data_IF_269673557906
#
_entry.id   IF_269673557906
#
_cell.length_a   1.000
_cell.length_b   1.000
_cell.length_c   1.000
_cell.angle_alpha   90.00
_cell.angle_beta   90.00
_cell.angle_gamma   90.00
#
_symmetry.space_group_name_H-M   'P 1'
#
loop_
_entity.id
_entity.type
_entity.pdbx_description
1 polymer ?
#
# COMPACT_ATOMS: atom_id res chain seq x y z
N UNK A 1 -34.28 -9.38 53.39
CA UNK A 1 -33.52 -10.71 53.39
C UNK A 1 -32.05 -10.65 52.62
N UNK A 2 -31.28 -10.59 53.16
CA UNK A 2 -30.18 -11.12 53.63
C UNK A 2 -30.13 -12.61 52.81
N UNK A 3 -28.44 -12.15 51.79
CA UNK A 3 -27.31 -13.10 51.56
C UNK A 3 -26.78 -12.60 50.51
N UNK A 4 -25.31 -11.82 50.73
CA UNK A 4 -24.22 -12.48 50.95
C UNK A 4 -23.80 -13.19 49.46
N UNK A 5 -22.74 -13.27 48.66
CA UNK A 5 -21.22 -12.29 48.97
C UNK A 5 -20.18 -12.64 48.06
N UNK A 6 -18.89 -12.51 48.02
CA UNK A 6 -17.83 -12.73 47.85
C UNK A 6 -17.32 -12.67 46.60
N UNK A 7 -16.19 -11.49 45.88
CA UNK A 7 -15.41 -10.99 45.79
C UNK A 7 -13.90 -12.10 46.48
N UNK A 8 -13.01 -12.33 45.56
CA UNK A 8 -11.91 -12.55 45.14
C UNK A 8 -10.68 -11.74 44.59
N UNK A 9 -10.01 -10.93 45.01
CA UNK A 9 -9.08 -10.55 44.63
C UNK A 9 -7.67 -11.61 45.24
N UNK A 10 -6.75 -11.87 44.50
CA UNK A 10 -5.63 -12.52 45.02
C UNK A 10 -4.72 -12.48 43.96
N UNK A 11 -3.49 -11.44 44.49
CA UNK A 11 -2.10 -11.39 44.04
C UNK A 11 -1.67 -12.64 44.45
N UNK A 12 -0.55 -13.45 43.81
CA UNK A 12 0.30 -14.28 43.76
C UNK A 12 1.26 -14.59 42.35
N UNK A 13 2.55 -14.76 42.30
CA UNK A 13 3.85 -14.48 43.04
C UNK A 13 5.64 -14.52 41.93
N UNK A 14 5.75 -13.46 42.11
CA UNK A 14 6.96 -13.60 41.24
C UNK A 14 7.92 -14.25 41.73
N UNK A 15 8.98 -15.27 41.14
CA UNK A 15 10.22 -15.55 42.21
C UNK A 15 10.43 -17.27 41.63
N UNK A 16 12.00 -17.69 41.33
CA UNK A 16 12.78 -16.78 40.87
C UNK A 16 14.11 -17.69 40.53
N UNK A 17 15.09 -17.26 39.71
CA UNK A 17 16.48 -18.22 39.90
C UNK A 17 17.13 -18.77 39.13
N UNK A 18 18.07 -18.98 38.37
CA UNK A 18 18.91 -19.94 38.04
C UNK A 18 19.93 -19.65 37.31
N UNK A 19 21.11 -19.05 37.25
CA UNK A 19 21.80 -18.07 36.73
C UNK A 19 23.34 -19.56 36.68
N UNK A 20 23.74 -19.72 35.53
CA UNK A 20 24.98 -19.87 35.22
C UNK A 20 26.29 -18.99 34.98
N UNK A 21 27.28 -18.36 35.32
CA UNK A 21 28.32 -17.63 35.26
C UNK A 21 29.53 -18.01 34.23
N UNK A 22 29.77 -16.81 33.44
CA UNK A 22 31.55 -17.16 33.10
C UNK A 22 32.24 -15.66 33.75
N UNK A 23 33.24 -17.11 34.09
CA UNK A 23 34.41 -16.75 34.50
C UNK A 23 35.07 -15.66 33.92
N UNK A 24 35.94 -14.23 34.41
CA UNK A 24 36.65 -13.45 33.75
C UNK A 24 37.61 -13.66 34.28
N UNK A 25 38.99 -12.66 33.42
CA UNK A 25 40.27 -12.32 33.67
C UNK A 25 41.12 -12.42 32.15
N UNK A 26 41.24 -11.68 32.15
CA UNK A 26 42.38 -10.27 32.06
C UNK A 26 43.42 -11.41 31.50
N UNK A 27 44.54 -10.44 30.91
CA UNK A 27 44.92 -8.97 31.03
C UNK A 27 46.04 -8.74 29.93
N UNK A 28 46.32 -7.92 29.08
CA UNK A 28 47.37 -6.98 29.01
C UNK A 28 48.45 -7.71 28.04
N UNK A 29 49.16 -6.70 27.26
CA UNK A 29 50.68 -6.46 26.90
C UNK A 29 51.29 -6.60 25.43
N UNK A 30 51.21 -5.99 24.07
CA UNK A 30 52.76 -5.28 24.01
C UNK A 30 53.22 -5.97 22.99
N UNK A 31 53.54 -5.66 21.76
CA UNK A 31 54.23 -4.86 20.78
C UNK A 31 55.55 -5.90 20.99
N UNK A 32 56.00 -6.63 20.20
CA UNK A 32 57.44 -7.10 20.04
C UNK A 32 57.75 -6.85 18.38
N UNK A 33 59.10 -5.89 18.33
CA UNK A 33 59.66 -5.88 17.18
C UNK A 33 61.08 -6.45 16.29
N UNK A 34 61.15 -6.90 15.33
CA UNK A 34 62.44 -6.83 14.62
C UNK A 34 63.02 -8.82 14.03
N UNK A 35 63.60 -8.23 12.83
CA UNK A 35 64.78 -9.07 12.29
C UNK A 35 64.36 -10.65 11.84
N UNK A 36 64.26 -10.91 10.49
CA UNK A 36 64.44 -11.73 10.34
C UNK A 36 64.82 -11.93 8.69
N UNK A 37 65.87 -12.22 8.35
CA UNK A 37 66.70 -11.50 6.38
C UNK A 37 66.02 -12.40 5.56
N UNK A 38 66.68 -12.03 4.61
CA UNK A 38 65.98 -12.49 2.84
C UNK A 38 67.70 -13.20 2.49
N UNK A 39 67.29 -14.20 1.62
CA UNK A 39 68.77 -14.46 1.02
C UNK A 39 68.41 -14.30 -0.59
N UNK A 40 69.59 -13.37 -0.71
CA UNK A 40 69.34 -12.81 -2.14
C UNK A 40 70.30 -14.25 -2.93
N UNK A 41 69.63 -14.57 -3.98
CA UNK A 41 70.67 -15.18 -4.91
C UNK A 41 69.98 -15.21 -6.12
N UNK A 42 69.59 -14.01 -7.29
CA UNK A 42 71.05 -14.06 -8.28
C UNK A 42 71.24 -14.43 -10.22
N UNK A 43 71.41 -14.26 -10.55
CA UNK A 43 71.16 -14.07 -12.14
C UNK A 43 71.07 -15.47 -12.80
N UNK A 44 69.89 -15.06 -14.10
CA UNK A 44 70.20 -15.93 -14.90
C UNK A 44 69.45 -14.95 -16.06
N UNK A 45 70.31 -14.21 -16.31
CA UNK A 45 69.74 -13.60 -18.14
C UNK A 45 69.80 -14.76 -19.48
N UNK A 46 69.06 -14.21 -19.85
CA UNK A 46 69.17 -13.88 -21.74
C UNK A 46 67.81 -13.27 -22.22
N UNK A 47 68.03 -13.47 -23.35
CA UNK A 47 67.95 -12.38 -24.40
C UNK A 47 66.88 -11.20 -24.63
N UNK A 48 67.84 -10.08 -25.06
CA UNK A 48 67.39 -9.20 -25.70
C UNK A 48 67.03 -9.39 -27.40
N UNK A 49 65.74 -8.98 -28.01
CA UNK A 49 65.35 -9.60 -28.95
C UNK A 49 64.68 -8.06 -29.69
N UNK A 50 65.70 -7.40 -30.08
CA UNK A 50 64.94 -5.76 -30.13
C UNK A 50 64.23 -6.14 -32.18
N UNK A 51 63.44 -5.72 -31.39
CA UNK A 51 61.79 -6.04 -33.14
C UNK A 51 60.55 -4.97 -33.17
N UNK A 52 60.93 -4.03 -33.46
CA UNK A 52 60.18 -2.71 -34.01
C UNK A 52 59.36 -2.32 -33.40
N UNK A 53 59.28 -0.83 -32.40
CA UNK A 53 58.23 -0.14 -31.89
C UNK A 53 57.14 0.30 -33.64
N UNK A 54 56.10 -0.28 -33.51
CA UNK A 54 55.29 -0.49 -34.80
C UNK A 54 53.96 -0.30 -34.18
N UNK A 55 53.75 0.40 -33.42
CA UNK A 55 51.76 0.86 -33.22
C UNK A 55 51.28 -0.11 -32.52
N UNK A 56 51.12 -0.52 -31.61
CA UNK A 56 50.00 -0.98 -30.53
C UNK A 56 48.98 0.06 -29.79
N UNK A 57 48.23 0.57 -30.60
CA UNK A 57 46.66 0.79 -30.14
C UNK A 57 47.03 1.35 -28.11
N UNK A 58 46.97 2.52 -27.73
CA UNK A 58 46.57 3.05 -26.59
C UNK A 58 45.43 4.05 -26.47
N UNK A 59 44.13 2.76 -27.19
CA UNK A 59 42.76 2.63 -26.55
C UNK A 59 43.15 1.99 -25.44
N UNK A 60 42.62 3.24 -24.70
CA UNK A 60 42.75 2.95 -22.73
C UNK A 60 41.42 1.18 -22.94
N UNK A 61 42.68 0.10 -22.89
CA UNK A 61 41.70 -0.90 -22.21
C UNK A 61 40.93 -0.86 -20.97
N UNK A 62 40.40 0.12 -21.42
CA UNK A 62 39.38 0.05 -19.93
C UNK A 62 37.90 -0.64 -20.34
N UNK A 63 38.34 -2.38 -19.79
CA UNK A 63 37.11 -3.41 -19.91
C UNK A 63 35.95 -2.06 -19.45
N UNK A 64 34.77 -1.72 -20.18
CA UNK A 64 33.68 -1.38 -19.36
C UNK A 64 33.38 -1.76 -17.60
N UNK A 65 33.00 -1.06 -16.79
CA UNK A 65 32.55 -1.89 -15.57
C UNK A 65 30.83 -2.23 -15.80
N UNK A 66 31.77 -3.75 -15.38
CA UNK A 66 30.56 -4.82 -15.69
C UNK A 66 29.15 -3.98 -15.78
N UNK A 67 29.23 -3.49 -14.38
CA UNK A 67 27.73 -2.72 -13.98
C UNK A 67 27.09 -1.99 -14.96
N UNK A 68 27.83 -1.41 -15.75
CA UNK A 68 27.45 -0.83 -16.98
C UNK A 68 27.52 -1.33 -18.17
N UNK A 69 27.37 -2.94 -18.53
CA UNK A 69 26.98 -2.98 -19.43
C UNK A 69 25.75 -3.99 -19.58
N UNK A 70 24.98 -3.80 -20.68
CA UNK A 70 23.44 -4.68 -20.70
C UNK A 70 23.88 -6.11 -21.42
N UNK A 71 23.96 -6.99 -19.99
CA UNK A 71 24.20 -8.20 -20.62
C UNK A 71 23.10 -8.93 -21.21
N UNK A 72 21.90 -8.47 -21.08
CA UNK A 72 20.93 -9.34 -21.85
C UNK A 72 19.75 -8.40 -23.15
N UNK A 73 20.30 -7.64 -23.39
CA UNK A 73 19.87 -6.46 -23.85
C UNK A 73 18.33 -5.84 -24.01
N UNK A 74 18.20 -6.13 -22.38
CA UNK A 74 16.48 -4.90 -22.45
C UNK A 74 16.14 -3.69 -22.26
N UNK A 75 17.65 -3.14 -21.59
CA UNK A 75 17.88 -1.60 -22.26
C UNK A 75 18.00 -0.90 -20.76
N UNK A 76 18.28 -2.00 -20.20
CA UNK A 76 18.79 -1.33 -18.46
C UNK A 76 20.42 -1.89 -18.42
N UNK A 77 21.16 -1.57 -16.94
CA UNK A 77 21.75 -2.12 -16.66
C UNK A 77 22.27 -2.32 -15.17
N UNK A 78 22.69 -2.81 -14.65
CA UNK A 78 22.84 -3.15 -12.82
C UNK A 78 22.88 -1.89 -12.51
N UNK A 79 23.62 -0.68 -12.75
CA UNK A 79 23.78 0.42 -12.57
C UNK A 79 22.27 1.50 -12.75
N UNK A 80 22.13 1.34 -13.75
CA UNK A 80 20.63 1.97 -13.48
C UNK A 80 19.25 1.39 -13.21
N UNK A 81 19.42 0.19 -12.37
CA UNK A 81 18.41 -0.41 -11.32
C UNK A 81 18.01 -1.62 -11.86
N UNK A 82 18.91 -2.20 -12.84
CA UNK A 82 18.32 -4.08 -13.51
C UNK A 82 18.61 -5.35 -12.35
N UNK A 83 18.03 -5.90 -11.66
CA UNK A 83 18.21 -6.86 -10.30
C UNK A 83 18.86 -8.18 -10.93
N UNK A 84 18.63 -8.39 -12.85
CA UNK A 84 18.94 -9.73 -13.15
C UNK A 84 19.50 -9.37 -14.77
N UNK A 85 20.43 -8.57 -15.01
CA UNK A 85 21.15 -8.39 -15.50
C UNK A 85 21.40 -9.46 -17.05
N UNK A 86 20.77 -10.94 -16.84
CA UNK A 86 20.63 -12.25 -17.29
C UNK A 86 19.70 -12.64 -17.79
N UNK A 87 18.36 -11.88 -17.37
CA UNK A 87 17.16 -12.51 -18.26
C UNK A 87 16.58 -11.18 -18.37
N UNK A 88 16.16 -11.10 -19.30
CA UNK A 88 15.46 -9.63 -20.17
C UNK A 88 14.27 -9.76 -19.74
N UNK A 89 13.43 -10.32 -19.13
CA UNK A 89 12.42 -10.66 -18.12
C UNK A 89 12.22 -9.65 -17.00
N UNK A 90 13.47 -9.20 -16.43
CA UNK A 90 13.59 -8.92 -14.92
C UNK A 90 14.50 -7.59 -15.05
N UNK A 91 13.71 -6.50 -14.97
CA UNK A 91 13.99 -5.15 -15.21
C UNK A 91 13.17 -4.01 -14.68
N UNK A 92 13.98 -2.74 -14.55
CA UNK A 92 13.02 -1.63 -14.11
C UNK A 92 11.34 -1.28 -14.99
N UNK A 93 11.01 -1.75 -15.97
CA UNK A 93 10.60 -1.67 -17.25
C UNK A 93 9.35 -3.01 -16.94
N UNK A 94 9.43 -3.89 -16.40
CA UNK A 94 9.19 -5.12 -16.82
C UNK A 94 7.87 -5.42 -16.12
N UNK A 95 6.95 -6.16 -16.34
CA UNK A 95 5.73 -6.19 -15.81
C UNK A 95 5.84 -7.61 -14.36
N UNK A 96 5.03 -7.40 -13.65
CA UNK A 96 5.03 -8.65 -12.61
C UNK A 96 4.51 -9.52 -13.06
N UNK A 97 5.03 -10.45 -12.33
CA UNK A 97 4.35 -12.11 -12.98
C UNK A 97 4.29 -13.02 -11.16
N UNK A 98 2.82 -12.97 -11.33
CA UNK A 98 1.91 -12.59 -9.89
C UNK A 98 2.48 -14.06 -9.33
N UNK A 99 2.52 -14.77 -8.34
CA UNK A 99 2.68 -15.45 -7.11
C UNK A 99 4.05 -17.07 -7.67
N UNK A 100 4.33 -16.17 -8.45
CA UNK A 100 6.10 -17.23 -9.51
C UNK A 100 7.28 -16.96 -8.07
N UNK A 101 6.84 -15.91 -7.11
CA UNK A 101 7.87 -15.45 -5.75
C UNK A 101 9.30 -14.78 -6.14
N UNK A 102 9.25 -14.07 -7.92
CA UNK A 102 10.18 -13.37 -8.26
C UNK A 102 9.41 -11.93 -8.45
N UNK A 103 10.94 -11.00 -7.87
CA UNK A 103 10.50 -9.68 -8.40
C UNK A 103 10.86 -9.28 -10.05
N UNK A 104 9.78 -8.83 -10.86
CA UNK A 104 10.49 -8.83 -12.21
C UNK A 104 10.59 -7.40 -12.51
N UNK A 105 10.23 -6.64 -12.03
CA UNK A 105 10.27 -5.22 -12.16
C UNK A 105 11.37 -4.52 -11.18
N UNK A 106 11.52 -5.50 -10.95
CA UNK A 106 12.80 -4.84 -9.78
C UNK A 106 12.98 -3.46 -8.94
N UNK A 107 11.57 -3.28 -8.29
CA UNK A 107 11.26 -1.94 -7.74
C UNK A 107 11.37 -2.31 -5.62
N UNK A 108 11.30 -3.83 -5.82
CA UNK A 108 12.05 -4.30 -4.59
C UNK A 108 10.60 -4.95 -3.93
N UNK A 109 9.55 -5.25 -4.25
CA UNK A 109 8.53 -6.10 -3.88
C UNK A 109 8.35 -7.11 -4.78
N UNK A 110 8.23 -8.41 -4.34
CA UNK A 110 7.73 -9.41 -5.08
C UNK A 110 6.63 -9.50 -4.82
N UNK A 111 6.11 -10.17 -6.21
CA UNK A 111 4.55 -10.40 -6.24
C UNK A 111 3.87 -9.01 -6.23
N UNK A 112 4.25 -7.41 -6.26
CA UNK A 112 3.51 -6.93 -5.87
C UNK A 112 2.73 -7.06 -4.38
N UNK A 113 3.14 -7.31 -3.40
CA UNK A 113 2.53 -7.76 -2.18
C UNK A 113 2.07 -7.09 -1.20
N UNK A 114 2.33 -6.07 -1.50
CA UNK A 114 2.20 -4.51 -0.51
C UNK A 114 0.77 -4.65 -0.15
N UNK A 115 0.82 -5.32 1.11
CA UNK A 115 -0.27 -5.08 1.80
C UNK A 115 -1.03 -4.04 2.38
N UNK A 116 -2.59 -4.20 1.75
CA UNK A 116 -3.32 -2.72 2.03
C UNK A 116 -3.58 -2.52 3.41
N UNK A 117 -3.36 -0.84 3.83
CA UNK A 117 -3.37 -0.73 5.08
C UNK A 117 -5.03 0.13 4.92
N UNK A 118 -5.68 -0.54 5.85
CA UNK A 118 -6.66 0.16 6.32
C UNK A 118 -6.53 1.79 6.93
N UNK A 119 -7.71 2.75 6.15
CA UNK A 119 -7.83 3.85 6.70
C UNK A 119 -9.04 3.87 7.36
N UNK A 120 -9.41 4.75 8.34
CA UNK A 120 -10.69 4.46 8.95
C UNK A 120 -11.17 3.28 10.02
N UNK A 121 -12.20 3.13 9.92
CA UNK A 121 -13.14 3.95 9.73
C UNK A 121 -13.19 5.45 11.10
N UNK A 122 -13.30 6.45 10.26
CA UNK A 122 -13.30 8.29 11.01
C UNK A 122 -14.94 8.48 10.35
N UNK A 123 -15.13 9.57 11.39
CA UNK A 123 -16.34 10.34 11.70
C UNK A 123 -16.32 10.90 9.89
N UNK A 124 -17.30 11.43 9.20
CA UNK A 124 -17.11 11.57 8.17
C UNK A 124 -18.52 12.83 7.82
N UNK A 125 -18.54 14.14 8.25
CA UNK A 125 -19.36 14.81 7.79
C UNK A 125 -19.04 15.84 6.91
N UNK A 126 -18.40 16.22 6.28
CA UNK A 126 -18.08 16.95 5.40
C UNK A 126 -16.15 16.48 4.35
N UNK A 127 -16.31 17.12 3.47
CA UNK A 127 -14.98 16.71 2.71
C UNK A 127 -13.83 17.22 3.50
N UNK A 128 -13.76 18.22 4.35
CA UNK A 128 -12.59 19.01 4.75
C UNK A 128 -11.97 17.56 6.36
N UNK A 129 -13.30 16.69 6.74
CA UNK A 129 -12.97 15.75 7.68
C UNK A 129 -12.26 14.11 6.64
N UNK A 130 -12.13 14.58 5.37
CA UNK A 130 -11.74 13.32 4.47
C UNK A 130 -10.32 13.23 5.01
N UNK A 131 -9.69 11.91 5.12
CA UNK A 131 -8.23 11.30 5.66
C UNK A 131 -7.43 11.48 4.75
N UNK A 132 -7.98 12.24 3.86
CA UNK A 132 -6.91 13.05 2.84
C UNK A 132 -6.73 14.29 2.24
N UNK A 133 -7.49 14.68 2.61
CA UNK A 133 -7.79 16.20 2.86
C UNK A 133 -6.46 17.08 3.19
N UNK A 134 -5.26 16.29 3.72
CA UNK A 134 -4.09 16.70 3.68
C UNK A 134 -2.74 16.27 2.81
N UNK A 135 -3.07 15.50 1.95
CA UNK A 135 -2.40 14.49 0.62
C UNK A 135 -1.99 15.89 -0.24
N UNK A 136 -1.07 15.29 -1.35
CA UNK A 136 -0.52 16.25 -1.86
C UNK A 136 -0.85 15.58 -3.23
N UNK A 137 -1.74 14.82 -3.38
CA UNK A 137 -1.99 14.24 -4.94
C UNK A 137 -1.97 15.04 -5.89
N UNK A 138 -1.33 14.34 -7.08
CA UNK A 138 -0.73 14.55 -8.75
C UNK A 138 -2.17 14.22 -9.15
N UNK A 139 -3.21 13.67 -8.85
CA UNK A 139 -4.51 13.13 -8.86
C UNK A 139 -5.23 12.81 -8.08
N UNK A 140 -6.39 14.02 -8.09
CA UNK A 140 -7.32 13.57 -6.90
C UNK A 140 -8.52 13.46 -7.78
N UNK A 141 -9.58 12.49 -7.45
CA UNK A 141 -11.24 12.10 -7.61
C UNK A 141 -11.55 12.04 -6.31
N UNK A 142 -12.71 13.36 -5.92
CA UNK A 142 -14.24 13.10 -5.08
C UNK A 142 -15.29 12.80 -5.68
N UNK A 143 -16.05 12.02 -5.93
CA UNK A 143 -17.68 11.56 -6.69
C UNK A 143 -18.38 11.62 -5.74
N UNK A 144 -19.45 12.52 -5.83
CA UNK A 144 -20.50 12.38 -4.84
C UNK A 144 -21.72 11.83 -5.04
N UNK A 145 -21.76 11.38 -6.50
CA UNK A 145 -22.94 10.82 -7.62
C UNK A 145 -23.78 11.60 -7.73
N UNK A 146 -24.23 13.17 -7.30
CA UNK A 146 -25.34 13.97 -7.51
C UNK A 146 -25.98 14.36 -8.94
N UNK A 147 -24.44 14.29 -10.02
CA UNK A 147 -24.82 14.32 -11.51
C UNK A 147 -25.14 12.67 -12.08
N UNK A 148 -25.55 11.63 -10.89
CA UNK A 148 -26.32 10.41 -11.35
C UNK A 148 -24.81 9.96 -12.66
N UNK A 149 -23.51 10.29 -12.30
CA UNK A 149 -22.32 9.54 -13.28
C UNK A 149 -21.74 9.08 -12.15
N UNK A 150 -20.56 8.09 -12.45
CA UNK A 150 -19.12 7.77 -12.27
C UNK A 150 -18.36 8.81 -13.02
N UNK A 151 -16.51 8.88 -12.30
CA UNK A 151 -15.99 9.23 -13.23
C UNK A 151 -15.40 8.73 -14.15
N UNK A 152 -14.62 8.74 -15.22
CA UNK A 152 -14.34 8.03 -16.39
C UNK A 152 -12.71 7.53 -15.69
N UNK A 153 -13.13 5.84 -16.43
CA UNK A 153 -12.23 5.41 -16.02
C UNK A 153 -13.06 4.49 -14.39
N UNK A 154 -13.66 4.80 -13.65
CA UNK A 154 -14.31 4.20 -12.61
C UNK A 154 -15.04 3.12 -13.33
N UNK A 155 -15.53 1.81 -13.07
CA UNK A 155 -16.90 1.72 -12.74
C UNK A 155 -17.22 0.99 -11.40
N UNK A 156 -18.44 0.53 -11.08
CA UNK A 156 -19.51 -0.08 -10.03
C UNK A 156 -20.01 -1.04 -10.18
N UNK A 157 -19.91 -2.46 -8.68
CA UNK A 157 -20.91 -3.27 -9.49
C UNK A 157 -22.17 -3.23 -9.38
N UNK A 158 -22.70 -2.02 -9.05
CA UNK A 158 -24.08 -1.30 -9.58
C UNK A 158 -23.83 0.14 -9.77
N UNK A 159 -25.09 0.16 -10.31
CA UNK A 159 -25.59 1.65 -11.00
C UNK A 159 -26.78 1.98 -10.52
N UNK A 160 -27.05 1.27 -9.33
CA UNK A 160 -28.48 2.01 -8.76
C UNK A 160 -28.20 3.13 -7.54
N UNK A 161 -28.93 4.36 -8.28
CA UNK A 161 -28.57 5.96 -7.47
C UNK A 161 -30.35 5.97 -6.82
N UNK A 162 -30.20 6.65 -5.89
CA UNK A 162 -30.72 7.01 -4.71
C UNK A 162 -32.26 7.69 -5.28
N UNK A 163 -31.80 8.28 -5.96
CA UNK A 163 -33.41 8.87 -6.55
C UNK A 163 -34.88 8.10 -7.44
N UNK A 164 -33.92 6.85 -7.59
CA UNK A 164 -34.94 5.89 -7.57
C UNK A 164 -35.63 5.32 -6.50
N UNK A 165 -35.61 6.14 -5.39
CA UNK A 165 -36.19 5.53 -3.79
C UNK A 165 -37.04 6.87 -3.32
N UNK A 166 -36.60 7.81 -3.95
CA UNK A 166 -37.29 9.00 -3.29
C UNK A 166 -36.68 9.84 -2.16
N UNK A 167 -36.73 11.32 -2.23
CA UNK A 167 -35.83 12.19 -1.27
C UNK A 167 -35.89 11.74 0.05
N UNK A 168 -36.61 10.90 0.99
CA UNK A 168 -36.76 10.93 2.31
C UNK A 168 -36.51 9.67 2.70
N UNK A 169 -35.47 8.89 2.18
CA UNK A 169 -34.26 7.83 2.22
C UNK A 169 -33.09 7.95 1.79
N UNK A 170 -32.88 9.10 1.62
CA UNK A 170 -31.04 9.39 1.23
C UNK A 170 -30.73 10.62 2.34
N UNK A 171 -29.25 9.65 3.15
CA UNK A 171 -28.80 10.02 3.73
C UNK A 171 -27.50 10.51 3.44
N UNK A 172 -27.68 12.03 2.87
CA UNK A 172 -26.26 12.85 2.28
C UNK A 172 -25.58 13.22 3.28
N UNK A 173 -23.86 13.42 3.17
CA UNK A 173 -23.23 14.00 4.16
C UNK A 173 -23.44 15.53 3.51
N UNK A 174 -24.13 16.03 4.81
CA UNK A 174 -24.53 17.45 4.77
C UNK A 174 -23.59 18.54 4.63
N UNK A 175 -22.31 18.52 4.31
CA UNK A 175 -21.45 19.24 4.07
C UNK A 175 -20.48 19.62 2.53
N UNK A 176 -20.64 18.70 1.80
CA UNK A 176 -20.73 18.38 0.66
C UNK A 176 -21.72 19.24 -0.49
N UNK A 177 -22.94 19.54 -0.63
CA UNK A 177 -23.87 20.07 -1.11
C UNK A 177 -23.69 21.24 -1.19
N UNK A 178 -22.70 22.47 -0.72
CA UNK A 178 -22.51 23.77 -0.54
C UNK A 178 -23.57 24.59 0.32
N UNK A 179 -24.48 23.78 1.34
CA UNK A 179 -25.17 24.41 2.22
C UNK A 179 -24.84 23.48 3.94
N UNK A 180 -23.91 24.05 4.62
CA UNK A 180 -24.06 22.80 5.62
C UNK A 180 -25.67 22.79 7.31
N UNK A 181 -26.42 23.22 6.64
CA UNK A 181 -27.44 23.44 7.72
C UNK A 181 -28.53 23.18 7.54
N UNK A 182 -29.10 22.20 6.53
CA UNK A 182 -30.75 21.53 6.44
C UNK A 182 -30.94 20.20 6.48
N UNK A 183 -29.81 19.24 6.70
CA UNK A 183 -30.18 17.86 6.89
C UNK A 183 -30.88 17.12 5.91
N UNK A 184 -30.89 17.67 4.68
CA UNK A 184 -31.77 17.05 3.74
C UNK A 184 -31.27 17.33 2.03
N UNK A 185 -30.53 16.68 1.78
CA UNK A 185 -30.63 16.81 0.27
C UNK A 185 -31.97 16.14 -0.64
N UNK A 186 -32.13 17.10 -1.35
CA UNK A 186 -33.80 17.15 -2.14
C UNK A 186 -33.08 16.61 -3.48
N UNK A 187 -32.39 16.69 -4.44
CA UNK A 187 -31.90 16.35 -5.56
C UNK A 187 -30.77 15.72 -6.13
N UNK A 188 -30.36 14.91 -4.93
CA UNK A 188 -29.23 14.13 -4.61
C UNK A 188 -28.90 12.87 -4.99
N UNK A 189 -28.09 12.07 -5.62
CA UNK A 189 -28.23 11.07 -5.43
C UNK A 189 -27.04 10.39 -4.78
N UNK A 190 -26.91 9.39 -4.16
CA UNK A 190 -26.11 8.46 -3.50
C UNK A 190 -25.92 6.75 -4.32
N UNK A 191 -24.72 5.61 -4.30
CA UNK A 191 -24.90 5.08 -4.76
C UNK A 191 -25.86 3.33 -4.04
N UNK A 192 -26.31 3.10 -4.20
CA UNK A 192 -26.48 1.86 -3.26
C UNK A 192 -26.73 0.51 -4.08
N UNK A 193 -25.65 -0.09 -2.75
CA UNK A 193 -25.89 -2.07 -2.83
C UNK A 193 -26.62 -2.59 -1.61
N UNK A 194 -26.88 -4.16 -1.75
CA UNK A 194 -27.44 -4.54 -1.39
C UNK A 194 -26.83 -5.62 -0.08
N UNK A 195 -25.56 -5.83 -0.95
CA UNK A 195 -24.52 -6.66 -0.11
C UNK A 195 -22.66 -6.13 0.27
N UNK A 196 -22.79 -5.90 -0.86
CA UNK A 196 -21.30 -4.99 -0.85
C UNK A 196 -21.17 -4.30 -2.60
N UNK A 197 -20.40 -3.57 -2.23
CA UNK A 197 -19.87 -2.87 -3.58
C UNK A 197 -18.27 -3.11 -4.10
N UNK A 198 -18.18 -2.78 -5.44
CA UNK A 198 -16.76 -3.35 -6.02
C UNK A 198 -16.84 -2.02 -7.11
N UNK A 199 -15.94 -1.29 -6.73
CA UNK A 199 -15.26 -0.18 -7.72
C UNK A 199 -14.09 -0.74 -8.70
N UNK A 200 -14.24 -0.60 -9.84
CA UNK A 200 -12.59 -0.94 -10.68
C UNK A 200 -12.50 0.33 -11.23
N UNK A 201 -10.83 0.04 -11.88
CA UNK A 201 -10.15 0.80 -11.92
C UNK A 201 -9.34 0.84 -13.48
N UNK A 202 -9.64 1.75 -13.97
CA UNK A 202 -9.05 1.67 -15.50
C UNK A 202 -7.54 2.84 -15.84
N UNK A 203 -6.46 2.13 -15.53
CA UNK A 203 -5.79 2.80 -15.44
C UNK A 203 -4.93 3.59 -17.15
N UNK A 204 -5.78 3.20 -18.03
CA UNK A 204 -5.01 3.62 -19.01
C UNK A 204 -5.72 5.38 -19.17
N UNK A 205 -7.23 5.41 -18.61
CA UNK A 205 -8.35 6.48 -18.88
C UNK A 205 -7.80 7.25 -17.33
N UNK A 206 -7.49 6.47 -16.29
CA UNK A 206 -7.03 7.79 -14.84
C UNK A 206 -5.45 8.31 -15.03
N UNK A 207 -5.02 7.69 -15.84
CA UNK A 207 -3.27 8.03 -15.24
C UNK A 207 -2.49 6.77 -14.77
N UNK A 208 -2.84 5.98 -14.18
CA UNK A 208 -2.29 5.26 -13.31
C UNK A 208 -3.39 4.34 -12.15
N UNK A 209 -3.09 3.69 -11.69
CA UNK A 209 -4.02 2.82 -10.64
C UNK A 209 -3.78 3.83 -9.59
N UNK A 210 -5.37 4.18 -8.56
CA UNK A 210 -4.97 4.88 -7.37
C UNK A 210 -4.69 4.26 -6.03
N UNK A 211 -3.34 4.66 -5.41
CA UNK A 211 -2.49 4.31 -4.37
C UNK A 211 -3.76 4.73 -3.28
N UNK A 212 -4.66 5.86 -3.23
CA UNK A 212 -5.73 5.70 -2.07
C UNK A 212 -6.96 5.57 -2.64
N UNK A 213 -7.76 4.94 -1.98
CA UNK A 213 -9.18 4.35 -2.57
C UNK A 213 -9.92 4.88 -1.02
N UNK A 214 -11.38 5.30 -1.08
CA UNK A 214 -12.01 5.34 0.10
C UNK A 214 -13.39 5.48 -0.11
N UNK A 215 -14.55 5.38 0.70
CA UNK A 215 -15.84 6.01 0.75
C UNK A 215 -16.16 5.90 1.95
N UNK A 216 -17.82 6.89 1.43
CA UNK A 216 -18.01 7.57 2.94
C UNK A 216 -19.46 6.24 2.59
N UNK A 217 -19.77 5.81 3.74
CA UNK A 217 -20.82 4.91 4.12
C UNK A 217 -21.70 5.43 5.47
N UNK A 218 -23.22 6.03 4.13
CA UNK A 218 -23.99 7.23 5.65
C UNK A 218 -24.82 5.68 6.18
N UNK A 219 -25.95 5.22 5.14
CA UNK A 219 -26.64 4.60 5.92
C UNK A 219 -26.58 3.19 5.90
N UNK A 220 -27.02 2.54 6.51
CA UNK A 220 -27.23 0.64 6.29
C UNK A 220 -28.83 0.56 6.93
N UNK A 221 -29.83 0.26 6.56
CA UNK A 221 -30.80 -0.30 6.75
C UNK A 221 -30.99 -1.02 8.16
N UNK A 222 -29.63 -1.79 8.43
CA UNK A 222 -29.27 -2.57 9.30
C UNK A 222 -28.27 -1.76 10.47
N UNK A 223 -29.00 -1.24 12.22
CA UNK A 223 -27.85 -0.71 12.92
C UNK A 223 -26.27 -1.42 13.12
N UNK A 224 -25.53 -0.99 13.63
CA UNK A 224 -23.86 -1.65 14.20
C UNK A 224 -23.64 -2.80 13.18
N UNK A 225 -23.37 -2.16 12.16
CA UNK A 225 -22.76 -3.05 11.18
C UNK A 225 -21.38 -3.32 10.77
N UNK A 226 -20.81 -4.50 10.31
CA UNK A 226 -19.15 -4.24 10.70
C UNK A 226 -19.30 -3.53 8.71
N UNK A 227 -18.09 -3.49 8.08
CA UNK A 227 -17.31 -3.19 6.89
C UNK A 227 -16.55 -4.04 6.70
N UNK A 228 -15.87 -5.07 5.85
CA UNK A 228 -14.87 -5.38 5.54
C UNK A 228 -14.77 -4.68 4.10
N UNK A 229 -13.09 -4.53 4.20
CA UNK A 229 -12.79 -3.57 3.18
C UNK A 229 -11.67 -4.58 2.41
N UNK A 230 -11.83 -4.81 1.33
CA UNK A 230 -10.64 -5.64 0.44
C UNK A 230 -10.10 -4.54 -0.46
N UNK A 231 -9.02 -4.48 -1.41
CA UNK A 231 -8.87 -4.19 -2.78
C UNK A 231 -7.96 -5.27 -3.41
N UNK A 232 -7.37 -5.72 -4.48
CA UNK A 232 -7.24 -6.39 -5.16
C UNK A 232 -5.82 -5.11 -6.43
N UNK A 233 -4.68 -5.38 -6.42
CA UNK A 233 -3.68 -5.06 -7.37
C UNK A 233 -3.66 -5.66 -8.92
N UNK A 234 -2.38 -5.47 -9.64
CA UNK A 234 -2.31 -5.86 -11.02
C UNK A 234 -1.19 -7.54 -10.33
N UNK A 235 -1.60 -7.86 -9.11
CA UNK A 235 -0.94 -9.32 -8.86
C UNK A 235 -1.78 -10.51 -7.60
N UNK A 236 -2.20 -9.16 -6.63
CA UNK A 236 -2.76 -9.93 -5.28
C UNK A 236 -3.89 -9.17 -4.57
N UNK A 237 -4.92 -9.90 -4.28
CA UNK A 237 -5.50 -9.61 -3.06
C UNK A 237 -4.80 -9.07 -2.04
N UNK A 238 -4.80 -7.56 -1.34
CA UNK A 238 -4.96 -6.85 -0.74
C UNK A 238 -4.66 -7.32 0.78
N UNK A 239 -5.80 -8.58 0.96
CA UNK A 239 -6.57 -9.16 1.84
C UNK A 239 -7.74 -8.32 2.00
N UNK A 240 -8.40 -8.85 3.20
CA UNK A 240 -9.53 -8.27 3.89
C UNK A 240 -9.63 -7.94 5.20
N UNK A 241 -9.69 -6.39 5.17
CA UNK A 241 -9.52 -5.54 6.60
C UNK A 241 -10.92 -5.37 6.86
N UNK A 242 -11.12 -6.18 8.21
CA UNK A 242 -12.32 -5.79 8.91
C UNK A 242 -12.47 -4.11 9.82
N UNK A 243 -13.49 -3.52 10.17
CA UNK A 243 -13.53 -2.52 10.79
C UNK A 243 -13.65 -2.85 12.08
N UNK A 244 -13.11 -2.24 12.69
CA UNK A 244 -13.34 -2.62 14.25
C UNK A 244 -14.83 -1.72 15.11
N UNK A 245 -15.27 -1.02 13.84
CA UNK A 245 -16.13 0.21 14.58
C UNK A 245 -17.08 -0.47 13.80
N UNK A 246 -18.51 0.12 14.14
CA UNK A 246 -19.66 -0.32 13.67
C UNK A 246 -20.23 0.83 12.96
N UNK A 247 -20.93 0.73 11.87
CA UNK A 247 -21.85 1.60 11.03
C UNK A 247 -23.28 1.59 11.08
N UNK A 248 -24.19 2.75 11.09
CA UNK A 248 -25.44 2.61 10.83
C UNK A 248 -25.70 2.53 12.15
N UNK A 249 -27.14 3.48 12.31
CA UNK A 249 -28.03 3.01 13.83
C UNK A 249 -29.15 2.72 13.50
N UNK A 250 -29.91 2.19 12.32
CA UNK A 250 -30.81 2.14 12.23
C UNK A 250 -32.07 3.08 11.07
N UNK A 251 -31.56 3.90 11.17
CA UNK A 251 -32.18 5.37 11.12
C UNK A 251 -32.22 5.54 9.15
N UNK A 252 -32.60 6.25 8.68
CA UNK A 252 -32.57 6.07 7.05
C UNK A 252 -32.40 7.60 6.67
N UNK A 253 -32.26 8.33 7.30
CA UNK A 253 -32.43 9.93 7.00
C UNK A 253 -32.02 10.96 7.81
N UNK A 254 -31.08 11.84 7.36
CA UNK A 254 -30.34 13.38 7.45
C UNK A 254 -29.71 13.23 8.91
N UNK A 255 -28.95 12.27 9.06
CA UNK A 255 -28.32 12.05 10.37
C UNK A 255 -26.78 11.70 10.08
N UNK A 256 -26.07 13.04 9.92
CA UNK A 256 -24.54 12.35 9.77
C UNK A 256 -23.82 12.03 10.88
N UNK A 257 -24.02 11.64 11.88
CA UNK A 257 -23.46 11.50 13.47
C UNK A 257 -22.71 9.98 13.73
N UNK A 258 -23.54 9.55 12.41
CA UNK A 258 -23.09 7.25 12.19
C UNK A 258 -22.45 7.65 11.00
N UNK A 259 -22.31 8.67 9.76
CA UNK A 259 -21.62 8.80 8.59
C UNK A 259 -20.00 8.38 9.02
N UNK A 260 -19.39 7.43 8.39
CA UNK A 260 -18.10 7.16 8.18
C UNK A 260 -17.07 7.29 7.18
N UNK A 261 -16.66 7.41 7.02
CA UNK A 261 -15.20 7.04 5.61
C UNK A 261 -14.27 5.61 6.32
N UNK A 262 -14.08 5.18 4.85
CA UNK A 262 -13.13 3.56 5.00
C UNK A 262 -12.35 3.72 3.95
N UNK A 263 -11.46 3.45 4.00
CA UNK A 263 -10.50 3.84 2.63
C UNK A 263 -9.38 2.53 2.91
N UNK A 264 -8.51 2.04 1.59
CA UNK A 264 -7.01 1.21 2.02
C UNK A 264 -6.37 2.54 1.47
N UNK A 265 -4.72 2.32 1.70
CA UNK A 265 -3.82 2.67 1.16
C UNK A 265 -2.91 1.25 0.46
N UNK A 266 -2.48 1.54 -0.63
CA UNK A 266 -1.86 0.48 -1.02
C UNK A 266 -0.89 1.38 -2.45
N UNK A 267 0.74 0.83 -1.75
CA UNK A 267 1.42 1.72 -2.98
C UNK A 267 1.68 1.18 -4.03
N UNK A 268 1.73 0.38 -4.36
CA UNK A 268 1.64 -0.72 -5.88
C UNK A 268 0.50 -0.36 -6.41
N UNK A 269 -0.86 0.44 -5.98
CA UNK A 269 -1.90 0.95 -6.84
C UNK A 269 -2.76 -0.60 -6.91
N UNK A 270 -4.47 0.02 -6.76
CA UNK A 270 -5.65 -0.78 -6.76
C UNK A 270 -6.37 -1.13 -8.12
N UNK A 271 -6.45 -2.45 -8.33
CA UNK A 271 -7.42 -2.48 -9.83
C UNK A 271 -8.75 -2.73 -9.30
N UNK A 272 -8.74 -2.76 -8.30
CA UNK A 272 -10.24 -2.53 -7.29
C UNK A 272 -10.28 -2.45 -6.00
N UNK A 273 -11.65 -2.03 -5.83
CA UNK A 273 -11.87 -1.98 -4.48
C UNK A 273 -12.93 -2.21 -4.08
N UNK A 274 -13.26 -2.96 -2.65
CA UNK A 274 -14.56 -3.53 -2.22
C UNK A 274 -14.87 -3.31 -0.82
N UNK A 275 -16.13 -2.83 -0.50
CA UNK A 275 -16.82 -2.53 0.93
C UNK A 275 -17.74 -3.85 0.83
N UNK A 276 -17.71 -4.68 1.77
CA UNK A 276 -18.66 -5.25 2.33
C UNK A 276 -19.78 -5.30 3.49
N UNK A 277 -20.53 -5.24 3.91
CA UNK A 277 -20.80 -5.17 4.89
C UNK A 277 -22.59 -6.12 5.58
N UNK A 278 -22.70 -6.90 4.46
CA UNK A 278 -23.61 -7.93 4.77
C UNK A 278 -24.82 -7.62 4.48
N UNK A 279 -25.49 -6.38 4.16
CA UNK A 279 -26.62 -5.74 3.75
C UNK A 279 -26.50 -4.55 3.53
N UNK A 280 -27.68 -4.11 2.81
CA UNK A 280 -28.18 -2.84 1.91
C UNK A 280 -26.82 -2.11 2.71
N UNK A 281 -26.57 -0.94 1.52
CA UNK A 281 -25.36 0.29 1.84
C UNK A 281 -25.71 0.84 1.25
N UNK A 282 -25.94 2.57 1.94
CA UNK A 282 -25.69 3.76 0.89
C UNK A 282 -24.23 4.27 0.82
N UNK A 283 -23.88 4.78 -0.39
CA UNK A 283 -22.80 5.25 -0.55
C UNK A 283 -22.63 6.70 -0.93
N UNK A 284 -22.55 7.51 0.12
CA UNK A 284 -22.38 8.96 -0.20
C UNK A 284 -21.06 9.73 -1.25
N UNK A 285 -19.83 8.93 -1.29
CA UNK A 285 -18.90 9.55 -1.58
C UNK A 285 -17.73 8.62 -1.91
N UNK A 286 -17.03 8.73 -3.17
CA UNK A 286 -15.94 7.59 -3.22
C UNK A 286 -14.99 8.67 -3.84
N UNK A 287 -13.82 8.66 -3.29
CA UNK A 287 -12.65 9.29 -3.36
C UNK A 287 -11.90 8.16 -3.90
N UNK A 288 -10.72 8.80 -4.76
CA UNK A 288 -9.86 8.05 -5.22
C UNK A 288 -8.73 9.24 -5.49
N UNK A 289 -6.95 8.86 -4.91
CA UNK A 289 -5.95 9.42 -5.85
C UNK A 289 -4.71 9.03 -5.48
N UNK A 290 -3.69 9.46 -6.37
CA UNK A 290 -2.12 9.26 -6.37
C UNK A 290 -1.22 10.20 -6.64
#
# INVERSE_FOLDING_TARGET
MRYWGLLGCLLAACGGSGGVGVDGGGEDAAIGVDAGERPRQDAGEEPDDGGTDGGTDSGTDASPDPNDVDDDDDGFTENEGDCADDDPTRSPAASEICDDGIDQDCDGDVDDLSEGMLVGPSPYRDRSESPWAAEDFTFFVLEDFEDGMLPPGVTASTSRLSSTFGPSVIDSVDGDDGDPTDGMCSTCDALWASTSITFTFDPEILGGLPTHVGIVLTDAFTANVNARVSATSTCASLGELSTDVTFGDGSVGGETEEDRFVGIVAPAGMTSFTVNVGGPLEVDHLQLGY
#
